data_IF_142736750172
#
_entry.id   IF_142736750172
#
_cell.length_a   1.000
_cell.length_b   1.000
_cell.length_c   1.000
_cell.angle_alpha   90.00
_cell.angle_beta   90.00
_cell.angle_gamma   90.00
#
_symmetry.space_group_name_H-M   'P 1'
#
loop_
_entity.id
_entity.type
_entity.pdbx_description
1 polymer ?
#
# COMPACT_ATOMS: atom_id res chain seq x y z
N UNK A 1 13.32 14.88 7.36
CA UNK A 1 11.96 14.55 8.45
C UNK A 1 11.12 13.72 7.91
N UNK A 2 11.12 12.88 8.62
CA UNK A 2 9.83 11.55 8.98
C UNK A 2 8.62 11.89 9.11
N UNK A 3 6.95 12.23 7.94
CA UNK A 3 5.60 12.29 8.45
C UNK A 3 5.45 11.36 8.70
N UNK A 4 4.55 10.51 10.05
CA UNK A 4 3.72 9.59 9.60
C UNK A 4 2.14 9.81 8.92
N UNK A 5 2.02 9.24 8.26
CA UNK A 5 0.47 9.99 7.77
C UNK A 5 -0.84 8.94 8.42
N UNK A 6 -2.01 9.68 8.55
CA UNK A 6 -2.84 8.57 9.28
C UNK A 6 -2.86 7.72 8.61
N UNK A 7 -3.07 6.78 9.94
CA UNK A 7 -3.64 5.31 9.64
C UNK A 7 -4.76 5.01 9.09
N UNK A 8 -4.77 4.56 7.78
CA UNK A 8 -6.38 4.43 6.67
C UNK A 8 -6.80 2.88 6.71
N UNK A 9 -7.75 2.65 7.39
CA UNK A 9 -8.68 1.02 6.85
C UNK A 9 -9.25 1.22 6.35
N UNK A 10 -9.27 -0.14 5.67
CA UNK A 10 -9.97 -0.38 4.48
C UNK A 10 -10.40 -1.77 4.17
N UNK A 11 -11.73 -2.30 3.65
CA UNK A 11 -12.37 -3.08 3.58
C UNK A 11 -12.47 -3.04 1.57
N UNK A 12 -12.25 -3.71 1.02
CA UNK A 12 -11.78 -4.15 -0.39
C UNK A 12 -12.70 -5.46 -0.60
N UNK A 13 -14.19 -4.92 -1.19
CA UNK A 13 -14.84 -6.48 -1.97
C UNK A 13 -14.12 -7.17 -3.13
N UNK A 14 -14.37 -8.28 -3.73
CA UNK A 14 -13.39 -9.43 -4.72
C UNK A 14 -13.06 -8.08 -6.07
N UNK A 15 -11.93 -7.93 -6.15
CA UNK A 15 -11.30 -7.31 -7.67
C UNK A 15 -11.50 -5.67 -7.33
N UNK A 16 -11.94 -5.16 -6.44
CA UNK A 16 -11.63 -3.94 -5.96
C UNK A 16 -10.41 -3.40 -5.25
N UNK A 17 -9.90 -2.11 -6.12
CA UNK A 17 -8.62 -1.67 -6.35
C UNK A 17 -8.71 0.10 -5.08
N UNK A 18 -8.25 0.50 -4.72
CA UNK A 18 -8.30 1.55 -4.19
C UNK A 18 -6.64 2.10 -3.74
N UNK A 19 -6.51 3.37 -4.30
CA UNK A 19 -5.01 3.97 -3.47
C UNK A 19 -5.27 5.02 -2.27
N UNK A 20 -4.43 4.75 -1.73
CA UNK A 20 -4.63 5.46 -0.52
C UNK A 20 -3.14 6.54 0.03
N UNK A 21 -2.19 6.67 -1.47
CA UNK A 21 -1.46 7.48 -1.34
C UNK A 21 -1.50 8.06 -2.54
N UNK A 22 -1.25 9.18 -3.04
CA UNK A 22 -0.78 9.60 -4.04
C UNK A 22 -0.03 11.21 -4.09
N UNK A 23 1.28 11.48 -4.87
CA UNK A 23 1.86 12.30 -4.60
C UNK A 23 2.30 12.34 -6.20
N UNK A 24 2.00 12.96 -6.70
CA UNK A 24 2.33 14.05 -8.30
C UNK A 24 3.24 14.76 -8.52
N UNK A 25 3.41 14.97 -7.16
CA UNK A 25 4.59 16.27 -7.12
C UNK A 25 5.71 15.79 -7.46
N UNK A 26 6.37 14.67 -7.88
CA UNK A 26 7.84 14.27 -8.09
C UNK A 26 8.01 13.05 -7.54
N UNK A 27 7.78 12.51 -6.59
CA UNK A 27 7.32 11.15 -5.59
C UNK A 27 8.13 11.58 -4.27
N UNK A 28 8.20 10.44 -3.20
CA UNK A 28 9.04 11.20 -2.27
C UNK A 28 9.56 9.76 -1.47
N UNK A 29 10.34 9.74 -0.64
CA UNK A 29 10.98 8.36 0.04
C UNK A 29 9.17 8.18 1.18
N UNK A 30 9.40 6.84 1.28
CA UNK A 30 8.38 6.52 2.31
C UNK A 30 8.64 5.02 3.09
N UNK A 31 8.18 4.62 3.75
CA UNK A 31 7.91 3.55 4.35
C UNK A 31 6.14 2.91 4.28
N UNK A 32 5.98 1.68 3.50
CA UNK A 32 4.43 2.22 3.42
C UNK A 32 4.79 -0.10 4.28
N UNK A 33 3.09 0.66 5.46
CA UNK A 33 3.07 -0.91 5.99
C UNK A 33 1.65 -0.98 5.38
N UNK A 34 1.57 -2.31 5.40
CA UNK A 34 -0.03 -2.68 5.20
C UNK A 34 -0.04 -4.48 6.26
N UNK A 35 -1.00 -3.93 7.22
CA UNK A 35 -1.48 -5.09 7.86
C UNK A 35 -2.67 -5.77 7.47
N UNK A 36 -2.15 -7.10 6.91
CA UNK A 36 -3.74 -7.57 6.37
C UNK A 36 -4.39 -8.59 7.50
N UNK A 37 -5.41 -7.96 8.07
CA UNK A 37 -6.05 -9.23 8.94
C UNK A 37 -7.40 -9.99 8.60
N UNK A 38 -7.56 -9.88 7.22
CA UNK A 38 -8.29 -10.97 6.36
C UNK A 38 -8.02 -12.27 6.07
N UNK A 39 -8.38 -13.19 5.61
CA UNK A 39 -8.66 -14.51 5.51
C UNK A 39 -8.14 -15.06 3.74
N UNK A 40 -8.21 -13.65 3.38
CA UNK A 40 -8.02 -13.41 2.46
C UNK A 40 -6.90 -13.02 1.86
N UNK A 41 -5.69 -13.21 0.54
CA UNK A 41 -4.53 -12.71 0.49
C UNK A 41 -4.94 -10.61 -0.52
N UNK A 42 -4.65 -10.07 -0.02
CA UNK A 42 -4.25 -8.35 -0.67
C UNK A 42 -3.23 -8.32 -1.18
N UNK A 43 -3.30 -7.88 -2.50
CA UNK A 43 -1.99 -7.12 -3.28
C UNK A 43 -2.09 -5.86 -2.86
N UNK A 44 -0.80 -5.59 -2.48
CA UNK A 44 0.04 -4.15 -2.67
C UNK A 44 0.64 -3.65 -3.88
N UNK A 45 -0.32 -2.22 -4.15
CA UNK A 45 0.89 -2.18 -5.50
C UNK A 45 1.44 -0.59 -5.19
N UNK A 46 2.81 -0.67 -6.10
CA UNK A 46 3.70 0.60 -5.39
C UNK A 46 4.12 1.07 -7.41
N UNK A 47 3.66 2.17 -7.27
CA UNK A 47 4.10 3.03 -8.66
C UNK A 47 5.28 4.17 -8.10
N UNK A 48 6.13 4.60 -8.55
CA UNK A 48 7.55 4.77 -8.24
C UNK A 48 7.63 5.67 -9.26
N UNK A 49 8.53 7.26 -9.25
CA UNK A 49 9.07 7.60 -10.38
C UNK A 49 10.19 6.85 -11.34
N UNK A 50 9.80 7.09 -12.54
CA UNK A 50 11.02 6.11 -13.50
C UNK A 50 11.10 5.15 -12.98
N UNK A 51 10.42 4.25 -12.19
CA UNK A 51 10.13 2.52 -12.19
C UNK A 51 9.10 1.66 -12.91
N UNK A 52 9.06 0.40 -12.79
CA UNK A 52 7.69 -0.13 -13.00
C UNK A 52 7.08 -0.49 -11.96
N UNK A 53 6.02 -0.80 -11.92
CA UNK A 53 4.78 -0.98 -11.27
C UNK A 53 5.28 -2.18 -10.80
N UNK A 54 5.33 -2.51 -9.17
CA UNK A 54 5.67 -3.41 -8.48
C UNK A 54 4.20 -3.84 -7.95
N UNK A 55 3.53 -5.20 -7.42
CA UNK A 55 2.85 -5.92 -6.92
C UNK A 55 3.71 -6.89 -5.92
N UNK A 56 3.30 -6.68 -4.89
CA UNK A 56 3.50 -7.59 -3.68
C UNK A 56 2.11 -7.91 -3.44
N UNK A 57 1.97 -9.62 -3.05
CA UNK A 57 1.07 -10.14 -2.37
C UNK A 57 1.29 -10.54 -1.17
N UNK A 58 0.37 -9.78 -0.15
CA UNK A 58 0.39 -10.05 1.15
C UNK A 58 -0.40 -10.95 1.87
N UNK A 59 -0.04 -12.27 2.02
CA UNK A 59 -0.72 -13.60 2.74
C UNK A 59 -2.15 -12.94 3.72
N UNK A 60 -3.18 -13.75 3.79
CA UNK A 60 -4.08 -13.63 4.93
C UNK A 60 -3.14 -13.49 6.33
N UNK A 61 -3.78 -12.74 7.55
CA UNK A 61 -3.26 -12.85 8.58
C UNK A 61 -1.65 -12.08 8.66
N UNK A 62 -1.12 -11.69 8.06
CA UNK A 62 0.29 -11.07 7.63
C UNK A 62 0.36 -9.80 7.54
N UNK A 63 1.58 -8.90 7.97
CA UNK A 63 1.34 -7.76 7.96
C UNK A 63 2.91 -7.45 6.66
N UNK A 64 2.74 -6.71 5.80
CA UNK A 64 4.38 -6.20 4.94
C UNK A 64 4.75 -4.79 5.14
N UNK A 65 6.01 -4.73 6.03
CA UNK A 65 6.51 -3.28 5.05
C UNK A 65 7.39 -3.09 4.54
N UNK A 66 7.44 -2.09 3.57
CA UNK A 66 8.12 -1.96 2.39
C UNK A 66 8.68 -0.27 2.72
N UNK A 67 10.15 -0.64 2.30
CA UNK A 67 10.87 0.73 2.53
C UNK A 67 11.09 1.49 0.46
N UNK A 68 10.50 2.32 0.90
CA UNK A 68 10.67 2.83 -0.80
C UNK A 68 10.40 4.00 -1.40
N UNK A 69 11.90 4.03 -2.62
CA UNK A 69 12.36 5.74 -3.18
C UNK A 69 11.42 6.28 -4.03
N UNK A 70 11.03 7.05 -3.74
CA UNK A 70 10.50 7.71 -4.57
C UNK A 70 9.01 7.66 -5.32
N UNK A 71 8.26 7.13 -3.85
CA UNK A 71 6.88 6.90 -3.84
C UNK A 71 5.82 7.86 -4.64
N UNK A 72 5.20 7.58 -5.66
CA UNK A 72 4.00 8.12 -6.51
C UNK A 72 3.26 7.73 -5.82
N UNK A 73 2.50 6.44 -5.59
CA UNK A 73 1.04 5.74 -5.82
C UNK A 73 1.41 4.01 -4.79
N UNK A 74 0.69 4.37 -4.06
CA UNK A 74 0.51 3.11 -2.80
C UNK A 74 -1.23 2.57 -2.96
N UNK A 75 -1.23 1.74 -3.52
CA UNK A 75 -2.90 1.37 -3.59
C UNK A 75 -2.74 -0.33 -2.97
N UNK A 76 -4.19 -0.41 -2.88
CA UNK A 76 -4.23 -2.27 -2.74
C UNK A 76 -5.45 -2.61 -3.69
N UNK A 77 -4.96 -3.71 -4.24
CA UNK A 77 -6.07 -4.29 -4.88
C UNK A 77 -6.38 -6.02 -4.34
N UNK A 78 -7.74 -6.16 -4.10
CA UNK A 78 -8.07 -7.39 -3.65
C UNK A 78 -7.49 -8.26 -5.02
N UNK A 79 -7.89 -9.54 -4.12
CA UNK A 79 -7.95 -10.58 -5.13
C UNK A 79 -9.63 -10.76 -5.22
N UNK A 80 -9.85 -12.07 -6.73
CA UNK A 80 -11.36 -12.74 -6.67
C UNK A 80 -11.20 -14.14 -5.64
N UNK A 81 -10.38 -14.03 -4.58
CA UNK A 81 -10.84 -14.79 -3.55
C UNK A 81 -11.54 -14.70 -2.45
N UNK A 82 -11.78 -12.90 -2.53
CA UNK A 82 -12.76 -12.64 -1.49
C UNK A 82 -12.71 -11.14 -0.85
N UNK A 83 -13.12 -10.75 0.35
CA UNK A 83 -13.06 -9.73 0.44
C UNK A 83 -11.99 -9.11 1.39
N UNK A 84 -11.16 -8.32 1.23
CA UNK A 84 -9.84 -8.37 2.27
C UNK A 84 -9.82 -6.95 3.12
N UNK A 85 -9.45 -7.28 4.19
CA UNK A 85 -10.24 -5.89 5.35
C UNK A 85 -8.78 -5.81 6.10
N UNK A 86 -7.94 -4.69 6.73
CA UNK A 86 -6.85 -4.19 7.55
C UNK A 86 -6.90 -2.72 7.68
N UNK A 87 -5.50 -2.46 7.84
CA UNK A 87 -4.73 -0.87 7.33
C UNK A 87 -3.73 -0.91 6.90
N UNK A 88 -3.85 0.09 6.21
CA UNK A 88 -2.33 0.93 5.63
C UNK A 88 -2.47 1.99 6.42
N UNK A 89 -0.65 1.96 6.60
CA UNK A 89 0.17 2.87 7.20
C UNK A 89 1.61 3.50 6.51
N UNK A 90 1.53 4.43 6.00
CA UNK A 90 2.11 5.00 5.18
C UNK A 90 3.41 6.60 5.81
N UNK A 91 4.61 6.61 6.10
CA UNK A 91 5.44 7.77 6.64
C UNK A 91 6.55 7.90 5.05
N UNK A 92 6.12 9.23 5.02
CA UNK A 92 7.10 10.00 4.04
C UNK A 92 8.25 10.62 4.97
N UNK A 93 9.66 10.83 3.92
CA UNK A 93 10.34 11.01 4.22
C UNK A 93 11.28 11.51 3.22
N UNK A 94 11.65 13.02 3.67
CA UNK A 94 12.43 14.17 2.75
C UNK A 94 14.17 14.06 3.01
N UNK A 95 14.38 12.58 3.45
CA UNK A 95 15.90 12.60 3.62
C UNK A 95 15.92 10.91 2.72
#
# INVERSE_FOLDING_TARGET
MAIVLPQQFFVLEPVIGKSYYENLAGGINAAVTVNNISDQPVQLVLTRVNAPVITYTIPAFNSLTLQVHALLVAALLSTPAGTTFGFIEISTSDF
#
